data_IF_806064574455
#
_entry.id   IF_806064574455
#
_cell.length_a   1.000
_cell.length_b   1.000
_cell.length_c   1.000
_cell.angle_alpha   90.00
_cell.angle_beta   90.00
_cell.angle_gamma   90.00
#
_symmetry.space_group_name_H-M   'P 1'
#
loop_
_entity.id
_entity.type
_entity.pdbx_description
1 polymer ?
#
# COMPACT_ATOMS: atom_id res chain seq x y z
N UNK A 1 2.10 13.48 -9.81
CA UNK A 1 1.85 12.34 -10.46
C UNK A 1 0.40 11.91 -9.58
N UNK A 2 0.01 10.43 -10.59
CA UNK A 2 -1.18 10.05 -9.80
C UNK A 2 -1.26 8.67 -9.17
N UNK A 3 0.59 8.74 -9.08
CA UNK A 3 0.68 6.99 -8.29
C UNK A 3 1.61 7.34 -7.43
N UNK A 4 1.53 6.47 -6.37
CA UNK A 4 2.24 6.34 -4.66
C UNK A 4 3.03 5.27 -5.50
N UNK A 5 3.74 4.95 -4.62
CA UNK A 5 4.87 3.75 -4.44
C UNK A 5 5.04 3.29 -3.09
N UNK A 6 4.41 2.46 -2.05
CA UNK A 6 4.59 2.02 -0.98
C UNK A 6 5.82 1.19 -0.66
N UNK A 7 6.94 1.88 0.19
CA UNK A 7 8.37 0.79 0.35
C UNK A 7 7.92 0.01 1.66
N UNK A 8 7.55 -1.35 1.57
CA UNK A 8 6.93 -2.58 2.63
C UNK A 8 8.46 -3.31 3.06
N UNK A 9 9.28 -2.74 3.51
CA UNK A 9 10.42 -3.13 4.45
C UNK A 9 9.75 -4.32 5.36
N UNK A 10 8.73 -4.06 6.20
CA UNK A 10 8.05 -4.52 6.89
C UNK A 10 7.37 -5.62 6.63
N UNK A 11 7.32 -6.88 6.00
CA UNK A 11 6.36 -7.51 5.25
C UNK A 11 5.62 -8.43 5.90
N UNK A 12 4.65 -8.50 6.04
CA UNK A 12 3.46 -8.60 7.13
C UNK A 12 2.95 -10.04 6.48
N UNK A 13 3.03 -10.65 5.48
CA UNK A 13 2.88 -11.98 4.65
C UNK A 13 1.59 -12.00 4.15
N UNK A 14 0.12 -12.42 4.23
CA UNK A 14 -0.98 -12.77 3.14
C UNK A 14 -1.59 -11.55 3.21
N UNK A 15 -1.76 -10.48 3.89
CA UNK A 15 -2.30 -8.92 4.41
C UNK A 15 -1.55 -8.17 4.68
N UNK A 16 -1.85 -6.95 3.84
CA UNK A 16 -0.98 -5.62 4.38
C UNK A 16 -2.07 -4.52 4.33
N UNK A 17 -2.52 -4.14 5.72
CA UNK A 17 -3.42 -2.86 5.46
C UNK A 17 -1.93 -1.11 5.62
N UNK A 18 -2.50 -0.39 4.62
CA UNK A 18 -2.08 1.08 4.48
C UNK A 18 -3.23 1.67 4.92
N UNK A 19 -2.97 2.34 5.81
CA UNK A 19 -4.00 3.50 6.78
C UNK A 19 -3.47 4.65 6.04
N UNK A 20 -4.66 5.46 6.41
CA UNK A 20 -5.10 7.10 6.33
C UNK A 20 -4.96 7.70 4.52
N UNK A 21 -5.15 6.31 3.52
CA UNK A 21 -5.07 6.89 2.00
C UNK A 21 -6.18 6.95 1.58
N UNK A 22 -6.24 8.83 1.66
CA UNK A 22 -7.61 9.26 1.26
C UNK A 22 -8.27 9.09 -0.30
N UNK A 23 -7.27 9.11 -0.72
CA UNK A 23 -7.44 9.32 -2.34
C UNK A 23 -8.18 7.83 -2.59
N UNK A 24 -8.77 7.60 -3.68
CA UNK A 24 -9.35 6.16 -4.07
C UNK A 24 -8.37 5.39 -5.05
N UNK A 25 -7.68 4.25 -4.28
CA UNK A 25 -7.16 3.47 -5.33
C UNK A 25 -7.61 2.89 -6.69
N UNK A 26 -7.00 2.60 -7.50
CA UNK A 26 -7.85 1.98 -8.69
C UNK A 26 -7.14 0.89 -9.39
N UNK A 27 -5.79 0.95 -9.08
CA UNK A 27 -4.77 -0.46 -8.99
C UNK A 27 -3.76 -0.61 -8.13
N UNK A 28 -3.33 -1.70 -7.85
CA UNK A 28 -2.61 -2.15 -7.03
C UNK A 28 -1.43 -3.59 -7.57
N UNK A 29 -0.47 -2.93 -7.53
CA UNK A 29 1.17 -4.29 -8.23
C UNK A 29 2.10 -4.20 -7.20
N UNK A 30 3.00 -5.22 -7.04
CA UNK A 30 3.74 -5.26 -7.22
C UNK A 30 4.71 -5.12 -7.90
N UNK A 31 5.74 -3.57 -7.61
CA UNK A 31 6.66 -3.29 -8.77
C UNK A 31 7.46 -4.00 -9.46
N UNK A 32 8.30 -4.79 -8.66
CA UNK A 32 9.34 -5.79 -8.96
C UNK A 32 8.28 -6.70 -10.50
N UNK A 33 7.77 -7.25 -9.84
CA UNK A 33 7.02 -8.02 -11.24
C UNK A 33 5.89 -7.25 -11.78
N UNK A 34 5.36 -6.36 -11.54
CA UNK A 34 4.38 -6.02 -12.34
C UNK A 34 2.45 -6.94 -11.95
N UNK A 35 2.75 -8.04 -11.06
CA UNK A 35 1.65 -8.68 -10.67
C UNK A 35 0.49 -8.05 -9.90
N UNK A 36 -0.35 -8.04 -9.79
CA UNK A 36 -1.48 -7.22 -9.54
C UNK A 36 -2.07 -7.64 -8.08
N UNK A 37 -2.42 -7.28 -7.60
CA UNK A 37 -2.66 -7.04 -6.24
C UNK A 37 -4.08 -7.04 -5.91
N UNK A 38 -4.56 -7.74 -4.85
CA UNK A 38 -6.22 -8.06 -4.90
C UNK A 38 -6.36 -7.15 -3.61
N UNK A 39 -7.03 -5.66 -4.24
CA UNK A 39 -7.46 -4.83 -2.73
C UNK A 39 -8.38 -4.60 -2.13
N UNK A 40 -9.28 -4.38 -1.18
CA UNK A 40 -9.98 -3.43 -0.53
C UNK A 40 -9.88 -2.24 0.08
N UNK A 41 -10.53 -1.32 -0.49
CA UNK A 41 -10.41 0.20 0.33
C UNK A 41 -12.18 0.91 1.25
N UNK A 42 -11.52 0.58 2.59
CA UNK A 42 -12.75 0.77 3.58
C UNK A 42 -12.60 2.72 3.77
N UNK A 43 -13.46 3.49 3.66
CA UNK A 43 -12.53 5.10 3.51
C UNK A 43 -11.06 5.06 3.68
N UNK A 44 -10.40 5.08 4.53
CA UNK A 44 -9.16 5.76 4.96
C UNK A 44 -8.22 4.28 4.82
N UNK A 45 -8.60 3.05 4.89
CA UNK A 45 -8.11 1.95 5.05
C UNK A 45 -7.97 0.98 4.31
N UNK A 46 -6.51 0.94 3.03
CA UNK A 46 -6.36 0.07 2.08
C UNK A 46 -6.17 -1.50 2.46
N UNK A 47 -6.64 -2.42 2.32
CA UNK A 47 -6.20 -3.13 2.69
C UNK A 47 -5.99 -4.27 1.27
N UNK A 48 -4.73 -4.43 1.34
CA UNK A 48 -4.12 -5.89 0.55
C UNK A 48 -4.27 -6.90 0.75
N UNK A 49 -5.34 -7.81 -0.39
CA UNK A 49 -5.16 -9.07 0.38
C UNK A 49 -4.04 -10.08 -1.11
N UNK A 50 -4.12 -11.36 -0.69
CA UNK A 50 -3.36 -12.31 -1.45
C UNK A 50 -1.62 -12.01 -1.76
N UNK A 51 -1.41 -11.45 -0.79
CA UNK A 51 -0.22 -11.15 -1.07
C UNK A 51 0.48 -12.59 -0.41
N UNK A 52 2.08 -12.80 -1.35
CA UNK A 52 2.95 -13.85 -1.10
C UNK A 52 3.11 -14.20 1.11
N UNK A 53 3.02 -15.31 1.40
CA UNK A 53 3.44 -15.45 2.62
C UNK A 53 4.97 -14.94 3.39
N UNK A 54 5.83 -15.30 2.25
CA UNK A 54 7.03 -14.74 2.18
C UNK A 54 7.32 -13.14 1.46
N UNK A 55 8.41 -12.41 2.07
CA UNK A 55 8.35 -11.48 1.16
C UNK A 55 9.31 -11.98 0.02
N UNK A 56 8.61 -11.33 -1.24
CA UNK A 56 9.06 -11.78 -2.99
C UNK A 56 10.45 -11.24 -3.37
N UNK A 57 10.97 -10.47 -2.58
CA UNK A 57 12.19 -9.53 -2.50
C UNK A 57 13.16 -9.89 -1.00
N UNK A 58 13.43 -11.28 -1.33
CA UNK A 58 14.57 -11.62 -0.76
C UNK A 58 15.95 -11.30 -0.31
N UNK A 59 16.33 -10.12 -1.51
CA UNK A 59 17.57 -9.58 -1.60
C UNK A 59 17.91 -8.02 -0.50
N UNK A 60 17.37 -7.22 -1.13
CA UNK A 60 16.87 -6.24 -0.28
C UNK A 60 16.09 -6.45 0.73
N UNK A 61 15.05 -7.08 1.34
CA UNK A 61 14.22 -7.39 1.89
C UNK A 61 13.24 -6.28 2.18
N UNK A 62 13.12 -5.66 1.11
CA UNK A 62 12.40 -4.56 1.04
C UNK A 62 11.27 -4.77 -0.45
N UNK A 63 9.98 -5.21 -0.39
CA UNK A 63 9.43 -5.02 -1.30
C UNK A 63 8.17 -4.03 -1.35
N UNK A 64 8.07 -2.99 -2.49
CA UNK A 64 7.68 -1.97 -3.39
C UNK A 64 6.19 -2.03 -3.70
N UNK A 65 5.14 -1.49 -3.57
CA UNK A 65 4.16 -1.92 -3.91
C UNK A 65 4.05 -0.48 -4.69
N UNK A 66 3.42 -0.52 -5.78
CA UNK A 66 2.72 0.61 -7.19
C UNK A 66 1.11 0.63 -6.84
N UNK A 67 0.77 1.83 -6.27
CA UNK A 67 -0.78 2.30 -5.96
C UNK A 67 -1.39 3.19 -7.01
N UNK A 68 -1.93 2.79 -7.75
CA UNK A 68 -2.32 4.06 -9.13
C UNK A 68 -3.85 4.56 -8.40
N UNK A 69 -3.93 5.78 -8.21
CA UNK A 69 -4.97 6.73 -7.25
C UNK A 69 -6.09 7.59 -8.65
N UNK A 70 -6.59 7.70 -8.65
CA UNK A 70 -7.89 8.25 -9.13
C UNK A 70 -7.46 10.14 -9.30
N UNK A 71 -6.72 10.76 -8.28
CA UNK A 71 -6.07 11.70 -8.36
C UNK A 71 -4.69 11.66 -7.18
N UNK A 72 -3.78 12.84 -7.79
CA UNK A 72 -2.65 12.62 -6.76
C UNK A 72 -3.05 12.04 -5.40
N UNK A 73 -2.01 11.04 -5.16
CA UNK A 73 -2.32 10.47 -4.02
C UNK A 73 -2.08 11.05 -2.16
N UNK A 74 -2.74 11.21 -1.72
CA UNK A 74 -3.07 12.12 -0.58
C UNK A 74 -3.13 10.90 0.71
N UNK A 75 -1.92 10.96 1.44
CA UNK A 75 -2.36 10.23 2.74
C UNK A 75 -2.31 11.09 4.02
N UNK A 76 -2.90 10.73 4.98
CA UNK A 76 -3.20 11.56 6.37
C UNK A 76 -2.20 10.60 7.29
N UNK A 77 -1.83 10.61 8.15
CA UNK A 77 -1.13 9.54 9.33
C UNK A 77 -1.82 10.60 10.30
N UNK A 78 -2.97 10.04 11.07
CA UNK A 78 -3.50 10.61 12.37
C UNK A 78 -4.64 12.03 12.45
N UNK A 79 -5.48 12.49 12.84
CA UNK A 79 -5.44 13.52 13.08
C UNK A 79 -4.07 13.96 13.99
N UNK A 80 -3.44 14.99 13.64
CA UNK A 80 -1.98 15.62 14.68
C UNK A 80 -2.12 15.03 15.64
N UNK A 81 -0.89 14.44 16.99
CA UNK A 81 -1.33 14.59 18.11
C UNK A 81 -1.80 15.44 18.98
N UNK A 82 -2.93 15.81 19.23
CA UNK A 82 -3.31 17.20 19.93
C UNK A 82 -3.17 16.51 20.93
N UNK A 83 -2.13 16.64 21.48
CA UNK A 83 -1.31 17.04 23.24
C UNK A 83 -2.50 18.24 23.44
N UNK A 84 -3.76 18.16 24.32
CA UNK A 84 -3.82 19.06 24.98
C UNK A 84 -3.10 19.89 25.95
#
# INVERSE_FOLDING_TARGET
GKTAYFWCSRWPGKELIIGGLRTKVQRASLLATGKPIRFEQKGERLILKGLPKLNPERIAGVSVIKLECKSPPRQVLGQGCMIL
#
